data_IF_727759196305
#
_entry.id   IF_727759196305
#
_cell.length_a   1.000
_cell.length_b   1.000
_cell.length_c   1.000
_cell.angle_alpha   90.00
_cell.angle_beta   90.00
_cell.angle_gamma   90.00
#
_symmetry.space_group_name_H-M   'P 1'
#
loop_
_entity.id
_entity.type
_entity.pdbx_description
1 polymer ?
#
# COMPACT_ATOMS: atom_id res chain seq x y z
N UNK A 1 4.48 -10.45 -28.57
CA UNK A 1 4.31 -12.13 -28.63
C UNK A 1 3.83 -12.44 -27.41
N UNK A 2 3.05 -13.85 -27.12
CA UNK A 2 2.48 -13.84 -25.99
C UNK A 2 3.82 -14.75 -25.00
N UNK A 3 4.13 -14.32 -24.14
CA UNK A 3 4.72 -15.27 -23.35
C UNK A 3 4.86 -16.16 -22.12
N UNK A 4 5.34 -16.73 -21.30
CA UNK A 4 4.92 -17.37 -20.10
C UNK A 4 3.65 -17.18 -19.33
N UNK A 5 2.64 -18.20 -19.05
CA UNK A 5 1.37 -17.83 -18.62
C UNK A 5 0.37 -16.86 -19.76
N UNK A 6 0.83 -16.94 -20.93
CA UNK A 6 -0.19 -16.18 -21.76
C UNK A 6 -0.14 -14.40 -21.73
N UNK A 7 1.28 -14.38 -20.66
CA UNK A 7 1.06 -12.76 -20.81
C UNK A 7 1.92 -11.93 -21.64
N UNK A 8 1.30 -10.96 -22.71
CA UNK A 8 1.51 -10.22 -23.45
C UNK A 8 2.94 -9.31 -23.43
N UNK A 9 4.06 -9.57 -24.26
CA UNK A 9 5.28 -8.72 -24.14
C UNK A 9 4.79 -7.72 -25.32
N UNK A 10 4.94 -6.46 -25.31
CA UNK A 10 5.16 -5.31 -26.25
C UNK A 10 5.96 -4.72 -26.15
N UNK A 11 7.04 -4.43 -26.69
CA UNK A 11 7.91 -3.18 -26.33
C UNK A 11 8.70 -3.09 -28.11
N UNK A 12 9.26 -1.55 -27.62
CA UNK A 12 9.63 -0.88 -28.80
C UNK A 12 11.22 -0.80 -28.48
N UNK A 13 11.74 -1.36 -29.09
CA UNK A 13 13.52 -1.51 -28.36
C UNK A 13 14.22 -0.99 -29.86
N UNK A 14 14.92 0.06 -29.38
CA UNK A 14 16.62 0.54 -30.44
C UNK A 14 17.09 -0.14 -30.19
N UNK A 15 17.41 -0.99 -31.14
CA UNK A 15 18.73 -2.15 -31.38
C UNK A 15 20.11 -1.31 -32.34
N UNK A 16 21.52 -2.08 -32.06
CA UNK A 16 22.16 -1.79 -32.44
C UNK A 16 21.98 -2.22 -34.24
N UNK A 17 22.43 -1.49 -35.24
CA UNK A 17 22.61 -1.21 -36.52
C UNK A 17 22.74 -2.88 -37.50
N UNK A 18 23.94 -3.15 -36.63
CA UNK A 18 24.18 -5.10 -37.05
C UNK A 18 23.08 -6.20 -36.40
N UNK A 19 22.54 -5.93 -35.30
CA UNK A 19 21.37 -6.36 -34.80
C UNK A 19 20.42 -6.38 -35.48
N UNK A 20 19.42 -5.43 -36.26
CA UNK A 20 18.76 -4.73 -36.98
C UNK A 20 18.77 -5.54 -38.43
N UNK A 21 20.16 -5.47 -38.96
CA UNK A 21 20.37 -6.09 -40.17
C UNK A 21 20.45 -7.64 -40.38
N UNK A 22 20.96 -8.38 -38.94
CA UNK A 22 20.73 -9.46 -38.77
C UNK A 22 19.09 -9.99 -38.62
N UNK A 23 18.61 -9.36 -38.11
CA UNK A 23 16.82 -9.42 -37.99
C UNK A 23 16.33 -9.81 -39.13
N UNK A 24 16.96 -8.60 -40.19
CA UNK A 24 15.99 -8.68 -41.42
C UNK A 24 16.37 -10.07 -42.35
N UNK A 25 17.76 -10.58 -41.95
CA UNK A 25 17.96 -11.59 -42.61
C UNK A 25 17.34 -12.93 -42.22
N UNK A 26 17.30 -12.85 -40.77
CA UNK A 26 16.71 -14.38 -40.36
C UNK A 26 14.98 -14.37 -40.33
N UNK A 27 14.49 -13.10 -41.09
CA UNK A 27 13.85 -13.08 -41.74
C UNK A 27 13.03 -13.27 -43.66
N UNK A 28 14.34 -13.56 -44.10
CA UNK A 28 14.44 -13.31 -45.56
C UNK A 28 13.50 -14.71 -45.96
N UNK A 29 12.82 -14.61 -46.94
CA UNK A 29 12.52 -15.75 -47.45
C UNK A 29 13.67 -16.99 -47.37
N UNK A 30 12.91 -18.11 -47.55
CA UNK A 30 11.38 -19.11 -47.65
C UNK A 30 10.57 -18.74 -46.68
N UNK A 31 11.04 -18.05 -45.29
CA UNK A 31 9.95 -18.03 -44.48
C UNK A 31 8.86 -17.31 -44.36
N UNK A 32 8.08 -17.13 -43.64
CA UNK A 32 6.74 -17.53 -43.65
C UNK A 32 6.26 -17.08 -42.31
N UNK A 33 4.95 -16.53 -41.56
CA UNK A 33 4.26 -16.28 -40.60
C UNK A 33 4.14 -17.50 -39.84
N UNK A 34 4.94 -17.89 -38.31
CA UNK A 34 4.87 -19.27 -37.96
C UNK A 34 6.14 -19.84 -38.00
N UNK A 35 6.75 -19.32 -39.04
CA UNK A 35 8.14 -20.05 -38.84
C UNK A 35 9.25 -19.24 -37.89
N UNK A 36 10.00 -20.02 -36.92
CA UNK A 36 10.93 -19.70 -35.87
C UNK A 36 12.03 -18.66 -36.60
N UNK A 37 12.15 -17.12 -35.77
CA UNK A 37 12.74 -16.28 -36.31
C UNK A 37 14.48 -17.12 -35.90
N UNK A 38 14.63 -17.92 -35.37
CA UNK A 38 15.91 -18.64 -34.65
C UNK A 38 15.95 -19.70 -34.96
N UNK A 39 15.81 -20.66 -36.01
CA UNK A 39 15.60 -21.87 -36.61
C UNK A 39 16.88 -22.61 -36.94
N UNK A 40 17.63 -22.59 -36.35
CA UNK A 40 18.89 -23.34 -36.40
C UNK A 40 19.68 -23.03 -35.02
N UNK A 41 19.24 -22.64 -33.94
CA UNK A 41 18.93 -21.84 -32.51
C UNK A 41 18.56 -22.86 -31.36
N UNK A 42 18.94 -23.68 -30.57
CA UNK A 42 18.22 -24.48 -29.58
C UNK A 42 18.45 -23.55 -28.33
N UNK A 43 17.93 -23.84 -27.58
CA UNK A 43 18.00 -23.31 -25.92
C UNK A 43 19.46 -24.34 -25.23
N UNK A 44 19.31 -25.92 -25.94
CA UNK A 44 19.98 -26.30 -24.77
C UNK A 44 21.55 -25.81 -25.55
N UNK A 45 21.91 -25.94 -27.20
CA UNK A 45 23.03 -25.32 -27.99
C UNK A 45 23.59 -23.75 -27.10
N UNK A 46 22.61 -22.94 -27.00
CA UNK A 46 22.68 -21.30 -26.33
C UNK A 46 23.29 -21.89 -24.96
N UNK A 47 22.64 -22.68 -23.92
CA UNK A 47 23.04 -22.78 -22.85
C UNK A 47 24.58 -23.80 -22.74
N UNK A 48 24.65 -24.75 -23.49
CA UNK A 48 26.27 -25.16 -23.65
C UNK A 48 27.11 -24.36 -24.25
N UNK A 49 26.76 -23.31 -24.95
CA UNK A 49 27.96 -22.51 -25.73
C UNK A 49 28.19 -21.02 -24.38
N UNK A 50 26.95 -21.06 -23.30
CA UNK A 50 27.10 -19.86 -22.35
C UNK A 50 27.92 -20.69 -20.99
N UNK A 51 27.69 -21.94 -21.42
CA UNK A 51 28.84 -22.75 -20.32
C UNK A 51 30.31 -22.62 -20.40
N UNK A 52 30.48 -22.35 -21.34
CA UNK A 52 31.44 -22.47 -22.10
C UNK A 52 32.64 -20.95 -21.37
N UNK A 53 31.91 -19.86 -21.40
CA UNK A 53 31.90 -18.49 -20.39
C UNK A 53 32.20 -18.72 -19.09
N UNK A 54 31.51 -19.66 -18.33
CA UNK A 54 31.58 -19.51 -17.18
C UNK A 54 30.20 -20.69 -16.68
N UNK A 55 31.04 -21.55 -16.02
CA UNK A 55 30.20 -22.65 -15.46
C UNK A 55 29.47 -22.45 -14.63
N UNK A 56 28.25 -23.27 -15.24
CA UNK A 56 26.87 -23.27 -14.55
C UNK A 56 26.09 -21.76 -15.16
N UNK A 57 26.69 -20.92 -15.87
CA UNK A 57 25.71 -20.12 -16.86
C UNK A 57 24.87 -20.50 -17.91
N UNK A 58 23.56 -20.08 -17.51
CA UNK A 58 22.63 -20.42 -18.79
C UNK A 58 21.93 -19.42 -18.25
N UNK A 59 20.69 -19.31 -19.57
CA UNK A 59 19.82 -18.02 -20.30
C UNK A 59 19.22 -17.63 -18.64
N UNK A 60 18.38 -18.55 -17.64
CA UNK A 60 17.68 -17.75 -16.82
C UNK A 60 18.62 -16.94 -15.81
N UNK A 61 20.05 -17.18 -15.56
CA UNK A 61 21.06 -16.76 -15.08
C UNK A 61 20.83 -15.08 -15.00
N UNK A 62 21.09 -14.78 -16.18
CA UNK A 62 20.55 -13.62 -16.82
C UNK A 62 19.54 -12.30 -16.54
N UNK A 63 18.25 -13.25 -15.97
CA UNK A 63 16.77 -13.14 -15.44
C UNK A 63 17.30 -12.40 -14.06
N UNK A 64 17.98 -13.26 -13.25
CA UNK A 64 18.16 -12.93 -11.69
C UNK A 64 19.50 -12.00 -11.71
N UNK A 65 20.27 -11.80 -12.31
CA UNK A 65 21.54 -11.02 -12.36
C UNK A 65 20.94 -9.76 -12.88
N UNK A 66 19.75 -9.59 -13.73
CA UNK A 66 19.86 -8.38 -14.24
C UNK A 66 18.46 -7.87 -13.16
N UNK A 67 17.95 -8.54 -12.60
CA UNK A 67 16.99 -7.84 -11.78
C UNK A 67 17.75 -7.79 -10.59
N UNK A 68 18.48 -8.55 -10.13
CA UNK A 68 19.72 -7.84 -8.57
C UNK A 68 20.32 -7.04 -9.02
N UNK A 69 20.89 -6.72 -9.99
CA UNK A 69 21.46 -5.59 -10.47
C UNK A 69 21.09 -4.31 -10.73
N UNK A 70 20.09 -4.27 -11.22
CA UNK A 70 19.38 -3.19 -11.61
C UNK A 70 18.76 -2.37 -10.06
N UNK A 71 18.44 -3.67 -9.03
CA UNK A 71 17.67 -2.99 -7.66
C UNK A 71 18.98 -2.55 -7.17
N UNK A 72 20.24 -3.19 -7.11
CA UNK A 72 21.32 -3.07 -6.18
C UNK A 72 22.00 -1.02 -6.71
N UNK A 73 21.51 -1.29 -7.71
CA UNK A 73 22.11 0.44 -8.57
C UNK A 73 20.99 1.27 -7.92
N UNK A 74 19.75 0.96 -7.88
CA UNK A 74 18.57 1.49 -7.55
C UNK A 74 18.64 1.78 -6.29
N UNK A 75 18.91 0.89 -5.23
CA UNK A 75 19.59 1.23 -3.57
C UNK A 75 20.64 2.14 -3.37
N UNK A 76 21.76 1.89 -4.20
CA UNK A 76 22.94 2.70 -4.60
C UNK A 76 22.47 4.25 -4.44
N UNK A 77 21.78 4.54 -5.23
CA UNK A 77 21.49 6.17 -6.00
C UNK A 77 20.07 6.55 -5.01
N UNK A 78 19.22 6.02 -3.97
CA UNK A 78 18.34 5.81 -3.14
C UNK A 78 19.16 6.70 -1.90
N UNK A 79 18.30 7.89 -2.00
CA UNK A 79 18.18 8.58 -0.63
C UNK A 79 16.36 8.91 0.00
N UNK A 80 16.17 7.54 0.72
CA UNK A 80 15.17 7.19 0.88
C UNK A 80 15.02 8.13 2.49
N UNK A 81 14.09 9.37 2.67
CA UNK A 81 13.95 9.75 4.05
C UNK A 81 12.57 9.80 4.23
N UNK A 82 12.21 10.51 6.07
CA UNK A 82 10.95 10.34 6.55
C UNK A 82 10.44 9.42 7.03
N UNK A 83 9.57 9.05 6.97
CA UNK A 83 8.95 7.57 7.86
C UNK A 83 9.08 6.40 7.48
N UNK A 84 8.89 5.32 7.85
CA UNK A 84 9.06 3.87 7.24
C UNK A 84 7.65 3.84 5.94
N UNK A 85 6.68 4.60 6.29
CA UNK A 85 5.90 3.92 4.91
C UNK A 85 6.61 4.48 3.81
N UNK A 86 7.52 6.36 3.67
CA UNK A 86 7.47 6.78 2.67
C UNK A 86 9.13 5.81 2.38
N UNK A 87 9.79 5.32 2.98
CA UNK A 87 10.97 4.75 2.62
C UNK A 87 10.09 2.99 2.52
N UNK A 88 9.33 2.50 2.70
CA UNK A 88 8.75 1.70 2.20
C UNK A 88 8.11 1.80 0.61
N UNK A 89 7.49 2.60 0.21
CA UNK A 89 7.10 3.17 -1.06
C UNK A 89 8.24 3.40 -2.03
N UNK A 90 9.31 4.00 -1.51
CA UNK A 90 10.79 3.84 -2.14
C UNK A 90 10.86 2.84 -2.80
N UNK A 91 11.02 1.60 -1.64
CA UNK A 91 11.21 0.60 -2.07
C UNK A 91 10.81 -0.54 -2.86
N UNK A 92 9.32 -0.10 -3.14
CA UNK A 92 8.92 -1.16 -3.80
C UNK A 92 8.59 -0.24 -5.21
N UNK A 93 8.88 0.95 -5.15
CA UNK A 93 9.02 1.82 -6.53
C UNK A 93 10.19 1.38 -7.35
N UNK A 94 11.12 1.32 -6.39
CA UNK A 94 12.48 0.23 -7.39
C UNK A 94 11.93 -1.22 -7.55
N UNK A 95 11.51 -1.46 -6.86
CA UNK A 95 11.22 -3.48 -6.93
C UNK A 95 10.27 -2.99 -8.09
N UNK A 96 9.29 -1.96 -8.76
CA UNK A 96 8.36 -1.77 -9.54
C UNK A 96 9.26 -1.74 -11.02
N UNK A 97 10.32 -0.98 -10.87
CA UNK A 97 11.16 -0.73 -11.92
C UNK A 97 11.85 -2.49 -12.50
N UNK A 98 12.33 -3.30 -11.55
CA UNK A 98 13.22 -4.29 -11.67
C UNK A 98 11.66 -5.27 -12.04
N UNK A 99 10.70 -5.23 -11.65
CA UNK A 99 9.48 -5.77 -12.11
C UNK A 99 9.15 -6.28 -13.54
N UNK A 100 9.04 -4.30 -13.97
CA UNK A 100 8.99 -4.03 -14.96
C UNK A 100 10.21 -4.31 -16.34
N UNK A 101 11.35 -4.28 -16.07
CA UNK A 101 12.31 -4.83 -16.90
C UNK A 101 11.91 -6.60 -16.61
N UNK A 102 11.67 -6.91 -15.88
CA UNK A 102 11.53 -8.50 -16.10
C UNK A 102 9.74 -9.29 -16.97
N UNK A 103 9.32 -7.88 -16.98
CA UNK A 103 7.82 -7.75 -17.50
C UNK A 103 6.76 -8.92 -16.60
N UNK A 104 6.99 -8.64 -15.23
CA UNK A 104 6.22 -9.19 -14.33
C UNK A 104 4.81 -8.34 -14.26
N UNK A 105 4.23 -8.42 -15.29
CA UNK A 105 2.57 -7.87 -15.64
C UNK A 105 1.42 -8.86 -14.34
N UNK A 106 0.75 -8.31 -14.17
CA UNK A 106 -0.99 -8.35 -13.60
C UNK A 106 -1.77 -7.87 -14.11
N UNK A 107 -3.21 -8.75 -14.32
CA UNK A 107 -4.24 -8.08 -14.66
C UNK A 107 -4.44 -7.32 -13.49
N UNK A 108 -5.29 -6.44 -13.42
CA UNK A 108 -5.71 -5.46 -12.50
C UNK A 108 -6.93 -6.37 -11.57
N UNK A 109 -7.07 -6.40 -10.26
CA UNK A 109 -7.86 -7.52 -9.91
C UNK A 109 -9.42 -6.95 -9.78
N UNK A 110 -10.21 -7.82 -9.94
CA UNK A 110 -11.66 -7.68 -10.11
C UNK A 110 -12.26 -5.98 -9.12
N UNK A 111 -11.78 -7.13 -8.07
CA UNK A 111 -12.63 -6.03 -7.06
C UNK A 111 -11.18 -5.10 -6.88
N UNK A 112 -10.16 -4.36 -7.43
CA UNK A 112 -9.23 -3.55 -7.04
C UNK A 112 -10.25 -2.10 -6.98
N UNK A 113 -11.08 -1.86 -8.16
CA UNK A 113 -11.56 -0.52 -7.98
C UNK A 113 -12.49 -0.39 -6.56
N UNK A 114 -13.60 -1.24 -5.77
CA UNK A 114 -13.73 -1.65 -5.01
C UNK A 114 -13.20 -0.64 -3.84
N UNK A 115 -12.05 -1.73 -3.63
CA UNK A 115 -10.98 -1.94 -2.62
C UNK A 115 -10.81 -0.48 -1.96
N UNK A 116 -9.92 -0.09 -3.87
CA UNK A 116 -9.48 1.54 -3.86
C UNK A 116 -10.90 2.44 -3.03
N UNK A 117 -11.91 2.21 -3.36
CA UNK A 117 -13.21 2.90 -2.78
C UNK A 117 -13.49 2.98 -1.58
N UNK A 118 -13.39 1.74 -0.66
CA UNK A 118 -13.19 1.40 0.69
C UNK A 118 -12.32 2.05 1.80
N UNK A 119 -11.05 2.52 0.86
CA UNK A 119 -9.74 3.23 1.18
C UNK A 119 -9.91 4.64 1.34
N UNK A 120 -10.41 4.64 0.05
CA UNK A 120 -11.21 6.64 -0.03
C UNK A 120 -11.70 6.95 1.07
N UNK A 121 -12.86 6.29 1.14
CA UNK A 121 -13.90 6.07 1.79
C UNK A 121 -13.26 6.53 3.71
N UNK A 122 -12.31 5.56 4.39
CA UNK A 122 -11.50 5.47 4.98
C UNK A 122 -10.64 6.54 5.54
N UNK A 123 -10.27 7.54 3.96
CA UNK A 123 -9.30 8.23 4.18
C UNK A 123 -10.06 9.28 4.56
N UNK A 124 -11.47 9.95 3.45
CA UNK A 124 -12.68 10.69 3.76
C UNK A 124 -13.08 10.86 5.33
N UNK A 125 -13.40 9.81 6.05
CA UNK A 125 -13.47 9.41 7.32
C UNK A 125 -13.09 10.43 8.48
N UNK A 126 -11.51 9.97 7.94
CA UNK A 126 -10.11 10.65 8.76
C UNK A 126 -9.93 12.04 8.82
N UNK A 127 -10.17 12.59 7.47
CA UNK A 127 -10.55 13.87 6.81
C UNK A 127 -11.57 14.66 7.30
N UNK A 128 -12.28 13.76 7.95
CA UNK A 128 -13.47 14.72 8.35
C UNK A 128 -13.52 14.81 10.13
N UNK A 129 -12.73 13.71 10.38
CA UNK A 129 -12.81 13.78 12.04
C UNK A 129 -11.93 14.96 12.11
N UNK A 130 -10.35 15.22 11.57
CA UNK A 130 -9.72 16.33 11.52
C UNK A 130 -10.71 17.26 11.31
N UNK A 131 -11.38 17.63 10.10
CA UNK A 131 -12.25 19.14 10.22
C UNK A 131 -12.96 19.32 11.66
N UNK A 132 -13.68 18.29 12.23
CA UNK A 132 -14.80 18.26 13.16
C UNK A 132 -13.83 18.94 14.41
N UNK A 133 -12.72 18.10 14.32
CA UNK A 133 -11.68 18.87 15.57
C UNK A 133 -11.06 20.31 15.14
N UNK A 134 -10.58 20.63 13.95
CA UNK A 134 -10.73 22.33 13.75
C UNK A 134 -11.80 23.32 13.85
N UNK A 135 -13.26 22.38 13.72
CA UNK A 135 -14.27 23.42 13.71
C UNK A 135 -14.44 23.39 15.76
N UNK A 136 -14.61 22.50 16.00
CA UNK A 136 -13.98 22.42 17.83
C UNK A 136 -13.46 23.56 17.95
N UNK A 137 -11.74 23.75 17.32
CA UNK A 137 -10.69 25.11 17.83
C UNK A 137 -11.79 26.36 17.75
N UNK A 138 -12.16 26.25 16.57
CA UNK A 138 -12.77 27.93 15.92
C UNK A 138 -13.96 27.81 16.98
N UNK A 139 -14.80 27.15 17.94
CA UNK A 139 -15.80 27.24 19.16
C UNK A 139 -15.03 27.54 20.47
N UNK A 140 -13.88 27.37 20.45
CA UNK A 140 -12.88 27.52 21.66
C UNK A 140 -12.22 28.81 21.65
N UNK A 141 -11.44 29.25 20.03
CA UNK A 141 -10.80 30.39 19.71
C UNK A 141 -11.41 31.20 18.87
N UNK A 142 -12.42 31.83 18.21
CA UNK A 142 -12.62 31.96 17.17
C UNK A 142 -11.35 33.06 16.07
N UNK A 143 -10.22 33.57 16.79
CA UNK A 143 -9.63 34.60 16.34
C UNK A 143 -8.88 33.86 15.60
N UNK A 144 -8.30 32.41 16.15
CA UNK A 144 -7.48 31.52 14.94
C UNK A 144 -8.13 31.42 13.59
N UNK A 145 -9.60 31.86 12.96
CA UNK A 145 -10.05 31.84 11.13
C UNK A 145 -9.13 33.11 10.92
N UNK A 146 -8.31 33.84 11.91
CA UNK A 146 -7.35 35.09 11.40
C UNK A 146 -6.04 34.60 11.39
N UNK A 147 -5.55 33.78 12.12
CA UNK A 147 -4.08 33.38 12.59
C UNK A 147 -3.81 32.42 11.43
N UNK A 148 -4.28 31.42 11.06
CA UNK A 148 -4.51 30.49 10.70
C UNK A 148 -5.32 30.32 8.78
N UNK A 149 -5.51 31.14 8.44
CA UNK A 149 -6.82 31.41 7.43
C UNK A 149 -7.98 30.67 7.35
N UNK A 150 -8.20 31.31 6.58
CA UNK A 150 -10.06 30.44 6.36
C UNK A 150 -9.99 28.93 5.76
N UNK A 151 -8.86 28.82 4.77
CA UNK A 151 -8.61 27.38 3.99
C UNK A 151 -8.21 26.61 5.38
N UNK A 152 -7.97 26.68 6.22
CA UNK A 152 -7.39 25.82 6.86
C UNK A 152 -8.55 25.08 7.82
N UNK A 153 -9.34 25.71 7.75
CA UNK A 153 -10.92 25.15 8.17
C UNK A 153 -11.65 25.33 7.02
N UNK A 154 -11.53 25.06 6.57
CA UNK A 154 -12.82 24.80 4.82
C UNK A 154 -12.79 22.81 5.16
N UNK A 155 -13.99 22.81 4.82
CA UNK A 155 -14.17 21.04 4.28
C UNK A 155 -13.60 20.54 3.73
N UNK A 156 -12.70 19.55 3.73
CA UNK A 156 -12.58 18.95 3.10
C UNK A 156 -13.10 18.54 1.32
N UNK A 157 -12.48 18.48 0.08
CA UNK A 157 -13.18 18.34 -1.16
C UNK A 157 -14.04 17.13 -1.16
N UNK A 158 -15.08 16.95 -1.74
CA UNK A 158 -16.22 15.55 -1.82
C UNK A 158 -17.01 15.13 -0.33
N UNK A 159 -16.50 15.69 0.78
CA UNK A 159 -17.39 15.43 1.90
C UNK A 159 -18.62 16.62 2.14
N UNK A 160 -19.14 16.46 1.08
CA UNK A 160 -20.87 17.51 1.60
C UNK A 160 -21.74 16.96 2.28
N UNK A 161 -23.05 17.39 2.16
CA UNK A 161 -23.71 17.40 3.33
C UNK A 161 -24.26 15.81 3.18
N UNK A 162 -24.54 15.29 1.85
CA UNK A 162 -25.18 14.01 1.44
C UNK A 162 -24.05 13.07 2.06
N UNK A 163 -23.35 13.32 1.97
CA UNK A 163 -21.86 12.57 2.52
C UNK A 163 -21.43 12.76 4.05
N UNK A 164 -21.80 13.73 4.80
CA UNK A 164 -22.13 13.94 5.99
C UNK A 164 -22.92 12.98 6.74
N UNK A 165 -24.42 13.07 5.84
CA UNK A 165 -25.62 12.75 6.72
C UNK A 165 -25.10 11.11 6.76
N UNK A 166 -25.11 10.71 5.49
CA UNK A 166 -24.50 9.18 5.54
C UNK A 166 -23.48 8.66 6.06
N UNK A 167 -22.54 9.53 6.39
CA UNK A 167 -21.61 9.06 7.27
C UNK A 167 -22.09 9.30 8.73
N UNK A 168 -22.67 9.88 9.23
CA UNK A 168 -22.64 9.72 10.57
C UNK A 168 -24.19 8.81 11.20
N UNK A 169 -25.19 8.74 10.26
CA UNK A 169 -25.82 7.40 10.45
C UNK A 169 -24.66 5.71 10.03
N UNK A 170 -23.91 5.68 9.86
CA UNK A 170 -22.76 4.85 9.66
C UNK A 170 -22.14 4.87 10.86
N UNK A 171 -22.01 5.77 11.10
CA UNK A 171 -21.13 5.80 12.71
C UNK A 171 -22.15 5.74 14.07
N UNK A 172 -23.45 6.21 14.10
CA UNK A 172 -24.24 5.87 14.71
C UNK A 172 -24.70 4.07 14.97
N UNK A 173 -24.90 3.94 13.28
CA UNK A 173 -25.06 2.11 13.44
C UNK A 173 -23.71 1.55 14.07
N UNK A 174 -22.75 1.99 13.57
CA UNK A 174 -21.24 1.01 14.19
C UNK A 174 -21.58 1.25 15.43
N UNK A 175 -21.73 2.19 16.34
CA UNK A 175 -21.30 2.78 17.98
C UNK A 175 -22.71 1.25 18.48
N UNK A 176 -23.63 1.28 18.17
CA UNK A 176 -24.79 0.45 17.92
C UNK A 176 -24.97 -1.12 17.82
N UNK A 177 -24.18 -1.46 16.81
CA UNK A 177 -23.66 -2.89 16.68
C UNK A 177 -22.39 -3.20 17.61
N UNK A 178 -21.24 -2.32 17.83
CA UNK A 178 -20.16 -2.17 18.84
C UNK A 178 -20.58 -2.88 20.17
N UNK A 179 -21.97 -1.59 20.46
CA UNK A 179 -22.43 -2.05 21.61
C UNK A 179 -23.41 -3.31 22.00
N UNK A 180 -23.70 -3.86 21.52
CA UNK A 180 -24.70 -5.08 20.85
C UNK A 180 -23.60 -6.28 21.17
N UNK A 181 -22.90 -5.84 20.05
CA UNK A 181 -21.93 -6.86 20.31
C UNK A 181 -20.60 -7.41 21.10
N UNK A 182 -20.59 -6.27 22.27
CA UNK A 182 -20.01 -6.26 23.44
C UNK A 182 -20.90 -6.85 24.63
N UNK A 183 -21.88 -6.42 24.71
CA UNK A 183 -22.99 -6.80 25.57
C UNK A 183 -23.04 -8.71 25.44
N UNK A 184 -23.08 -9.01 24.15
CA UNK A 184 -23.44 -10.22 23.53
C UNK A 184 -22.19 -10.98 24.28
N UNK A 185 -20.79 -10.82 23.97
CA UNK A 185 -19.39 -11.04 24.31
C UNK A 185 -20.01 -11.25 26.08
N UNK A 186 -19.86 -10.22 26.87
CA UNK A 186 -20.15 -10.25 28.16
C UNK A 186 -21.09 -11.24 28.54
N UNK A 187 -22.37 -11.23 27.45
CA UNK A 187 -23.09 -12.44 28.19
C UNK A 187 -22.42 -13.64 27.92
N UNK A 188 -22.24 -14.62 26.96
CA UNK A 188 -21.24 -15.86 27.03
C UNK A 188 -20.48 -15.73 27.71
N UNK A 189 -19.29 -15.09 28.51
CA UNK A 189 -18.20 -15.37 29.47
C UNK A 189 -19.27 -15.51 30.73
N UNK A 190 -20.44 -14.37 31.49
CA UNK A 190 -20.62 -14.50 32.11
C UNK A 190 -21.63 -16.05 32.38
N UNK A 191 -21.94 -16.46 30.98
CA UNK A 191 -23.06 -18.17 30.53
C UNK A 191 -21.84 -19.51 30.96
N UNK A 192 -20.85 -19.00 30.19
CA UNK A 192 -19.46 -20.13 30.60
C UNK A 192 -18.94 -20.00 31.71
N UNK A 193 -18.99 -18.79 33.06
CA UNK A 193 -18.62 -18.48 34.31
C UNK A 193 -19.67 -19.19 35.22
N UNK A 194 -20.54 -19.49 34.41
CA UNK A 194 -21.99 -20.26 35.00
C UNK A 194 -22.84 -19.08 35.96
N UNK A 195 -22.47 -17.64 35.90
CA UNK A 195 -23.21 -16.20 36.27
C UNK A 195 -24.61 -16.85 34.88
N UNK A 196 -25.61 -15.77 35.68
CA UNK A 196 -26.92 -15.45 35.00
C UNK A 196 -26.14 -13.78 33.71
N UNK A 197 -26.98 -14.12 32.94
CA UNK A 197 -26.97 -12.94 31.80
C UNK A 197 -27.14 -11.87 32.11
N UNK A 198 -26.66 -10.68 31.42
CA UNK A 198 -27.02 -9.08 32.12
C UNK A 198 -28.24 -9.21 31.40
N UNK A 199 -29.73 -8.09 32.13
CA UNK A 199 -30.73 -7.79 31.73
C UNK A 199 -30.76 -7.34 30.66
N UNK A 200 -31.93 -7.44 28.89
CA UNK A 200 -32.16 -6.86 28.50
C UNK A 200 -31.93 -5.16 28.81
N UNK A 201 -32.55 -5.01 29.77
CA UNK A 201 -32.86 -3.84 29.96
C UNK A 201 -31.42 -2.71 30.14
N UNK A 202 -30.45 -3.53 30.60
CA UNK A 202 -28.78 -3.12 30.34
C UNK A 202 -28.23 -2.51 28.82
N UNK A 203 -28.97 -3.13 28.13
CA UNK A 203 -28.37 -3.26 26.49
C UNK A 203 -29.21 -2.05 26.42
N UNK A 204 -30.39 -1.90 26.90
CA UNK A 204 -30.89 -0.29 26.41
C UNK A 204 -30.35 1.02 26.86
N UNK A 205 -30.11 0.82 28.00
CA UNK A 205 -29.04 1.79 28.90
C UNK A 205 -27.89 2.17 28.16
N UNK A 206 -27.37 1.18 27.66
CA UNK A 206 -26.18 0.76 26.91
C UNK A 206 -26.56 1.91 25.54
N UNK A 207 -27.48 1.42 24.43
CA UNK A 207 -27.64 1.89 23.31
C UNK A 207 -28.68 3.27 23.60
N UNK A 208 -28.35 4.26 24.72
CA UNK A 208 -28.68 5.60 24.73
C UNK A 208 -27.61 6.03 24.48
N UNK A 209 -26.17 5.95 24.57
CA UNK A 209 -25.07 6.10 23.95
C UNK A 209 -25.27 6.46 22.42
N UNK A 210 -25.39 5.57 21.99
CA UNK A 210 -25.56 5.65 20.66
C UNK A 210 -27.16 6.37 20.29
N UNK A 211 -27.84 6.91 20.95
CA UNK A 211 -28.86 7.65 20.46
C UNK A 211 -28.63 9.22 21.05
N UNK A 212 -27.35 9.09 21.84
CA UNK A 212 -27.08 10.50 22.21
C UNK A 212 -26.10 11.05 21.21
N UNK A 213 -25.40 10.03 20.41
CA UNK A 213 -24.71 10.30 19.33
C UNK A 213 -25.23 11.15 18.08
N UNK A 214 -26.35 10.27 17.83
CA UNK A 214 -27.02 10.29 16.64
C UNK A 214 -28.04 11.94 17.29
N UNK A 215 -28.39 12.37 18.26
CA UNK A 215 -29.07 13.59 18.29
C UNK A 215 -27.82 14.36 18.36
N UNK A 216 -26.68 13.96 18.46
CA UNK A 216 -25.18 15.27 18.41
C UNK A 216 -24.73 15.38 17.09
N UNK A 217 -25.00 14.43 16.48
CA UNK A 217 -24.53 14.52 15.18
C UNK A 217 -25.84 15.78 13.95
N UNK A 218 -27.20 14.90 14.23
CA UNK A 218 -28.78 15.78 13.78
C UNK A 218 -28.06 17.27 13.89
N UNK A 219 -27.99 17.49 15.23
CA UNK A 219 -27.74 18.69 15.57
C UNK A 219 -26.38 19.67 15.08
N UNK A 220 -25.29 18.79 15.27
CA UNK A 220 -24.04 19.38 14.14
C UNK A 220 -24.65 19.73 12.93
N UNK A 221 -25.28 18.66 12.40
CA UNK A 221 -25.76 19.06 10.56
C UNK A 221 -27.02 20.65 10.62
N UNK A 222 -27.53 20.53 11.88
CA UNK A 222 -28.55 21.61 11.39
C UNK A 222 -27.80 22.90 11.77
N UNK A 223 -27.31 22.74 13.03
CA UNK A 223 -26.39 24.25 13.31
C UNK A 223 -25.39 24.29 12.38
N UNK A 224 -24.49 23.94 11.55
CA UNK A 224 -23.61 23.78 11.34
C UNK A 224 -22.39 24.10 12.54
N UNK A 225 -22.28 23.96 13.82
CA UNK A 225 -21.26 24.19 14.66
C UNK A 225 -20.59 22.88 15.44
N UNK A 226 -19.43 22.51 15.56
CA UNK A 226 -19.03 21.14 16.23
C UNK A 226 -18.93 21.76 17.57
N UNK A 227 -19.66 21.13 18.64
CA UNK A 227 -18.92 21.84 20.20
C UNK A 227 -18.00 20.90 20.10
N UNK A 228 -16.95 21.83 21.07
CA UNK A 228 -15.78 21.13 21.84
C UNK A 228 -16.20 20.09 22.85
N UNK A 229 -15.60 18.71 22.49
CA UNK A 229 -15.75 17.86 23.13
C UNK A 229 -14.18 17.01 23.65
N UNK A 230 -14.47 16.13 24.66
CA UNK A 230 -12.98 15.57 25.29
C UNK A 230 -13.04 16.18 26.95
N UNK A 231 -12.33 15.38 27.46
CA UNK A 231 -11.56 15.78 29.23
C UNK A 231 -10.87 16.92 29.06
N UNK A 232 -11.65 18.14 29.65
CA UNK A 232 -10.59 19.42 29.46
C UNK A 232 -10.62 19.68 27.96
N UNK A 233 -10.87 20.47 27.37
CA UNK A 233 -10.77 21.00 25.67
C UNK A 233 -9.96 22.12 26.03
N UNK A 234 -8.61 22.37 24.98
CA UNK A 234 -8.42 23.13 24.96
C UNK A 234 -7.23 23.43 23.04
N UNK A 235 -6.93 24.27 23.16
CA UNK A 235 -6.25 24.44 21.53
C UNK A 235 -5.32 23.59 21.36
N UNK A 236 -4.31 23.89 22.20
CA UNK A 236 -3.18 23.25 22.46
C UNK A 236 -3.51 21.14 22.39
N UNK A 237 -4.79 20.82 23.22
CA UNK A 237 -4.81 19.52 23.18
C UNK A 237 -5.60 18.77 21.30
N UNK A 238 -6.02 19.94 20.90
CA UNK A 238 -6.52 19.46 19.57
C UNK A 238 -5.37 19.78 18.29
N UNK A 239 -4.62 20.64 18.33
CA UNK A 239 -3.27 20.60 17.59
C UNK A 239 -2.42 19.35 17.72
N UNK A 240 -2.31 18.58 18.69
CA UNK A 240 -1.49 17.74 18.70
C UNK A 240 -2.47 16.39 18.26
N UNK A 241 -4.06 16.25 18.53
CA UNK A 241 -4.97 15.50 17.87
C UNK A 241 -4.84 15.67 16.27
N UNK A 242 -4.87 17.30 15.63
CA UNK A 242 -4.55 17.52 13.96
C UNK A 242 -3.61 16.70 13.78
N UNK A 243 -2.44 16.82 14.59
CA UNK A 243 -0.76 16.25 13.88
C UNK A 243 -0.81 15.21 13.78
N UNK A 244 -1.57 13.94 14.28
CA UNK A 244 -1.64 12.72 15.13
C UNK A 244 -2.68 12.40 13.10
N UNK A 245 -3.82 12.88 13.08
CA UNK A 245 -4.58 13.01 12.38
C UNK A 245 -4.11 13.23 10.77
N UNK A 246 -3.23 14.25 10.77
CA UNK A 246 -2.77 14.59 9.84
C UNK A 246 -1.30 13.45 9.46
N UNK A 247 -0.47 12.80 10.33
CA UNK A 247 0.29 11.61 10.00
C UNK A 247 -0.50 10.75 9.25
N UNK A 248 -1.72 10.46 9.86
CA UNK A 248 -2.19 9.01 10.23
C UNK A 248 -2.59 9.48 7.79
N UNK A 249 -3.38 10.92 7.67
CA UNK A 249 -4.35 10.88 6.46
C UNK A 249 -3.26 10.52 5.72
N UNK A 250 -1.47 10.93 5.67
CA UNK A 250 -0.68 11.07 4.85
C UNK A 250 -0.36 10.12 4.57
N UNK A 251 0.07 8.95 5.92
CA UNK A 251 0.20 7.47 5.76
C UNK A 251 -0.39 6.59 4.66
N UNK A 252 -2.13 7.12 4.78
CA UNK A 252 -3.07 6.15 4.16
C UNK A 252 -3.45 6.57 2.61
N UNK A 253 -2.98 8.08 2.33
CA UNK A 253 -2.55 8.47 1.00
C UNK A 253 -1.89 7.78 0.45
N UNK A 254 -0.65 7.83 0.79
CA UNK A 254 0.74 7.11 0.56
C UNK A 254 0.49 5.64 0.17
N UNK A 255 -0.02 4.96 1.13
CA UNK A 255 -0.86 3.78 0.67
C UNK A 255 -1.22 3.42 -0.32
N UNK A 256 -2.79 3.86 -0.61
CA UNK A 256 -3.43 4.52 -1.69
C UNK A 256 -2.50 4.05 -3.02
N UNK A 257 -1.71 5.23 -2.67
CA UNK A 257 -1.00 5.54 -3.83
C UNK A 257 0.10 4.29 -4.37
N UNK A 258 0.48 4.16 -3.36
CA UNK A 258 1.45 2.42 -3.66
C UNK A 258 0.75 1.47 -4.21
N UNK A 259 -0.21 1.55 -3.98
CA UNK A 259 -1.40 0.23 -4.05
C UNK A 259 -2.07 0.50 -5.57
N UNK A 260 -2.23 1.90 -6.29
CA UNK A 260 -2.43 2.12 -7.12
C UNK A 260 -2.01 1.96 -8.58
N UNK A 261 -0.24 2.32 -7.89
CA UNK A 261 0.55 1.98 -8.93
C UNK A 261 1.01 0.91 -9.31
N UNK A 262 1.02 0.19 -8.41
CA UNK A 262 1.54 -0.92 -8.62
C UNK A 262 0.38 -2.25 -8.98
N UNK A 263 -1.11 -1.52 -9.47
CA UNK A 263 -2.14 -2.35 -9.49
C UNK A 263 -2.25 -3.41 -11.05
N UNK A 264 -0.86 -3.31 -12.00
CA UNK A 264 -0.84 -3.96 -13.15
C UNK A 264 0.41 -4.45 -12.94
N UNK A 265 1.28 -4.50 -11.99
CA UNK A 265 2.46 -5.11 -11.83
C UNK A 265 2.77 -6.10 -10.70
N UNK A 266 3.62 -7.47 -10.60
CA UNK A 266 3.40 -8.12 -10.03
C UNK A 266 4.69 -8.36 -8.85
N UNK A 267 4.44 -7.33 -8.14
CA UNK A 267 5.96 -6.41 -7.25
C UNK A 267 6.42 -8.36 -6.69
N UNK A 268 5.44 -9.24 -6.14
CA UNK A 268 6.08 -10.30 -5.15
C UNK A 268 7.02 -11.25 -5.94
N UNK A 269 6.53 -11.39 -7.86
CA UNK A 269 7.71 -12.23 -8.28
C UNK A 269 8.69 -11.81 -8.67
N UNK A 270 9.23 -10.83 -8.68
CA UNK A 270 10.57 -10.60 -8.63
C UNK A 270 11.12 -10.09 -7.33
N UNK A 271 10.46 -9.87 -6.21
CA UNK A 271 10.99 -9.39 -4.98
C UNK A 271 11.57 -11.41 -4.82
N UNK A 272 10.68 -12.16 -4.65
CA UNK A 272 10.75 -13.45 -4.30
C UNK A 272 12.03 -14.18 -4.92
N UNK A 273 11.96 -14.19 -5.93
CA UNK A 273 12.03 -15.15 -7.08
C UNK A 273 13.72 -14.58 -7.98
N UNK A 274 13.61 -13.34 -8.14
CA UNK A 274 14.58 -12.39 -9.20
C UNK A 274 15.46 -11.70 -8.48
N UNK A 275 15.13 -11.49 -7.48
CA UNK A 275 16.09 -10.27 -6.40
C UNK A 275 16.69 -11.40 -5.74
N UNK A 276 17.83 -10.83 -5.56
CA UNK A 276 18.65 -11.19 -4.51
C UNK A 276 17.93 -10.80 -2.53
N UNK A 277 17.97 -11.78 -1.77
CA UNK A 277 16.90 -11.20 -0.43
C UNK A 277 18.31 -10.38 0.35
N UNK A 278 19.77 -10.37 0.09
CA UNK A 278 20.41 -9.81 1.07
C UNK A 278 19.70 -7.77 0.63
N UNK A 279 19.96 -8.07 -0.66
CA UNK A 279 19.76 -6.10 -1.17
C UNK A 279 18.50 -5.76 -0.40
N UNK A 280 17.81 -6.59 -0.17
CA UNK A 280 16.00 -6.76 0.76
C UNK A 280 16.82 -5.82 2.15
N UNK A 281 17.65 -6.85 2.67
CA UNK A 281 18.46 -7.07 4.19
C UNK A 281 19.21 -5.75 4.21
N UNK A 282 20.32 -5.01 3.06
CA UNK A 282 20.95 -4.12 2.83
C UNK A 282 19.95 -2.85 3.06
N UNK A 283 18.41 -2.82 2.29
CA UNK A 283 17.82 -2.01 2.16
C UNK A 283 17.04 -1.29 3.56
N UNK A 284 17.03 -2.47 4.45
CA UNK A 284 16.45 -2.40 5.57
C UNK A 284 17.41 -1.75 6.73
N UNK A 285 18.40 -2.42 6.59
CA UNK A 285 19.62 -1.91 7.72
C UNK A 285 20.16 0.10 7.60
N UNK A 286 20.29 -0.36 6.09
CA UNK A 286 20.84 1.26 5.72
C UNK A 286 19.82 2.38 5.84
N UNK A 287 18.18 2.17 6.17
CA UNK A 287 17.42 2.82 6.11
C UNK A 287 16.42 2.80 7.28
N UNK A 288 17.26 2.26 8.03
CA UNK A 288 16.67 1.40 9.37
C UNK A 288 14.58 1.45 9.47
N UNK A 289 14.49 0.15 8.30
CA UNK A 289 13.01 -0.14 8.11
C UNK A 289 13.23 -1.29 8.69
N UNK A 290 11.98 -2.17 9.68
CA UNK A 290 11.79 -2.99 9.96
C UNK A 290 11.60 -3.87 8.84
N UNK A 291 12.68 -5.05 8.36
CA UNK A 291 12.65 -6.21 7.91
C UNK A 291 10.76 -6.48 7.62
N UNK A 292 10.15 -6.97 8.94
CA UNK A 292 8.88 -7.00 8.96
C UNK A 292 8.00 -6.51 7.81
N UNK A 293 8.54 -5.11 7.59
CA UNK A 293 7.85 -4.68 6.46
C UNK A 293 7.85 -4.86 4.97
N UNK A 294 8.81 -5.87 4.48
CA UNK A 294 9.35 -6.36 3.23
C UNK A 294 8.89 -7.71 3.58
N UNK A 295 9.01 -8.74 3.86
CA UNK A 295 8.68 -9.99 4.29
C UNK A 295 8.08 -10.44 5.57
N UNK A 296 7.20 -11.18 5.30
CA UNK A 296 6.03 -11.92 5.75
C UNK A 296 7.10 -13.02 6.81
N UNK A 297 6.66 -13.45 7.81
CA UNK A 297 6.92 -14.87 8.66
C UNK A 297 7.75 -15.51 8.14
N UNK A 298 7.37 -16.29 7.24
CA UNK A 298 7.49 -17.33 6.47
C UNK A 298 8.46 -17.12 5.52
N UNK A 299 8.66 -16.21 4.85
CA UNK A 299 9.39 -15.19 3.80
C UNK A 299 11.23 -15.01 4.48
N UNK A 300 10.75 -14.59 5.91
CA UNK A 300 12.05 -14.35 6.95
C UNK A 300 12.51 -15.45 6.91
N UNK A 301 11.34 -16.61 7.46
CA UNK A 301 12.39 -18.13 7.71
C UNK A 301 13.04 -18.77 6.39
N UNK A 302 12.15 -18.70 5.23
CA UNK A 302 13.18 -18.81 4.21
C UNK A 302 14.32 -18.33 3.84
N UNK A 303 14.37 -16.71 3.92
CA UNK A 303 15.51 -16.19 4.03
C UNK A 303 16.18 -15.48 4.76
N UNK A 304 16.39 -17.11 6.28
CA UNK A 304 17.06 -16.42 7.53
C UNK A 304 18.77 -16.20 7.13
N UNK A 305 18.97 -16.94 6.01
CA UNK A 305 20.62 -16.79 5.45
C UNK A 305 21.13 -15.74 5.30
N UNK A 306 20.15 -15.12 4.45
CA UNK A 306 20.43 -13.57 4.30
C UNK A 306 20.04 -12.56 5.11
N UNK A 307 19.24 -12.74 6.15
CA UNK A 307 19.22 -11.57 7.19
C UNK A 307 20.69 -11.86 7.60
N UNK A 308 21.09 -12.49 8.46
CA UNK A 308 22.33 -13.32 8.73
C UNK A 308 23.49 -13.05 7.97
N UNK A 309 23.37 -13.29 6.97
CA UNK A 309 25.39 -13.14 6.75
C UNK A 309 25.13 -11.40 5.78
N UNK A 310 24.76 -10.23 5.51
CA UNK A 310 24.93 -9.27 5.50
C UNK A 310 24.81 -7.99 6.16
N UNK A 311 25.44 -6.98 5.94
CA UNK A 311 25.31 -5.87 7.07
C UNK A 311 24.55 -4.60 6.06
N UNK A 312 24.58 -3.18 6.16
CA UNK A 312 24.14 -2.30 5.35
C UNK A 312 25.15 -2.10 3.83
N UNK A 313 26.51 -2.29 3.88
CA UNK A 313 27.73 -1.84 3.14
C UNK A 313 27.79 -3.19 1.82
N UNK A 314 26.90 -4.24 2.14
CA UNK A 314 27.22 -5.26 1.26
C UNK A 314 26.40 -4.92 -0.15
N UNK A 315 27.67 -5.28 -1.03
CA UNK A 315 27.07 -4.74 -2.65
C UNK A 315 27.20 -6.61 -3.67
N UNK A 316 26.29 -6.47 -4.28
CA UNK A 316 25.94 -7.72 -5.07
C UNK A 316 26.77 -7.66 -6.39
#
# INVERSE_FOLDING_TARGET
FLGKDSIRFYDEVEVDAQVFKNLKIFKKAPKKDGDDIFDRLTTSALNKHLSNYMPGLTAKVFRTYNASWTMARLLQDMKATGTHAEKVKAYNDANRRVAILCNHKRTVAAGHAAQMEKVQDKIDAVKYQQYRVKQMMLALDPKLKKKKGAEWFALPEGLDEEWQKKHHEDLVEQERQKITKKFEKENEKLKAEGEKEMKPKELDERLEAATELEKKLKNELKTKKVEPEGKGPSVEKYEGQIEKLSVRISNMELQAEDRESNKEVALGTSKINYIDPRLTVVFSKKFDVPIEKFFSKTLREKFAWAIASVDEDWEF
#
